data_IF_716748913719
#
_entry.id   IF_716748913719
#
_cell.length_a   1.000
_cell.length_b   1.000
_cell.length_c   1.000
_cell.angle_alpha   90.00
_cell.angle_beta   90.00
_cell.angle_gamma   90.00
#
_symmetry.space_group_name_H-M   'P 1'
#
loop_
_entity.id
_entity.type
_entity.pdbx_description
1 polymer ?
#
# COMPACT_ATOMS: atom_id res chain seq x y z
N UNK A 1 -24.63 -37.12 12.24
CA UNK A 1 -24.23 -37.29 11.03
C UNK A 1 -24.52 -37.30 10.32
N UNK A 2 -23.94 -36.74 9.13
CA UNK A 2 -24.29 -36.04 7.76
C UNK A 2 -25.10 -35.28 8.06
N UNK A 3 -24.62 -33.77 8.01
CA UNK A 3 -25.68 -32.84 6.73
C UNK A 3 -24.47 -32.57 5.83
N UNK A 4 -24.27 -32.44 5.19
CA UNK A 4 -23.09 -32.24 4.17
C UNK A 4 -23.28 -32.10 2.49
N UNK A 5 -23.10 -31.37 1.36
CA UNK A 5 -23.52 -31.79 0.09
C UNK A 5 -25.38 -31.52 0.45
N UNK A 6 -25.69 -29.82 -0.23
CA UNK A 6 -25.54 -29.54 -1.60
C UNK A 6 -26.15 -28.21 -1.40
N UNK A 7 -25.43 -27.10 -1.98
CA UNK A 7 -26.16 -26.41 -3.09
C UNK A 7 -24.92 -25.31 -3.73
N UNK A 8 -24.62 -26.13 -4.82
CA UNK A 8 -24.30 -25.39 -6.20
C UNK A 8 -24.63 -24.60 -7.08
N UNK A 9 -24.95 -23.70 -6.66
CA UNK A 9 -25.87 -22.48 -7.38
C UNK A 9 -26.04 -20.58 -7.12
N UNK A 10 -24.24 -20.50 -7.60
CA UNK A 10 -23.84 -18.86 -7.14
C UNK A 10 -24.75 -18.09 -8.25
N UNK A 11 -25.19 -17.40 -7.79
CA UNK A 11 -26.12 -16.01 -8.91
C UNK A 11 -24.91 -15.43 -9.59
N UNK A 12 -24.94 -14.68 -10.84
CA UNK A 12 -23.94 -14.02 -11.09
C UNK A 12 -23.92 -12.85 -10.99
N UNK A 13 -24.62 -12.31 -10.06
CA UNK A 13 -24.28 -10.81 -9.61
C UNK A 13 -23.35 -10.72 -8.23
N UNK A 14 -23.43 -11.89 -7.52
CA UNK A 14 -21.73 -12.11 -6.65
C UNK A 14 -20.23 -11.91 -7.24
N UNK A 15 -20.19 -11.96 -8.34
CA UNK A 15 -19.19 -11.62 -9.33
C UNK A 15 -18.64 -10.34 -9.08
N UNK A 16 -19.44 -9.53 -8.74
CA UNK A 16 -19.02 -7.63 -9.12
C UNK A 16 -19.08 -7.27 -7.89
N UNK A 17 -18.88 -7.63 -6.54
CA UNK A 17 -18.85 -7.13 -5.03
C UNK A 17 -17.68 -8.05 -4.85
N UNK A 18 -16.68 -8.72 -5.43
CA UNK A 18 -15.39 -9.21 -4.87
C UNK A 18 -14.06 -7.60 -5.72
N UNK A 19 -14.68 -6.79 -5.19
CA UNK A 19 -14.32 -5.59 -6.43
C UNK A 19 -14.08 -4.22 -6.18
N UNK A 20 -14.02 -4.17 -5.21
CA UNK A 20 -13.80 -3.16 -4.49
C UNK A 20 -13.09 -3.26 -2.83
N UNK A 21 -12.19 -4.40 -2.66
CA UNK A 21 -11.19 -4.10 -1.66
C UNK A 21 -10.23 -5.33 -2.34
N UNK A 22 -9.05 -4.98 -3.44
CA UNK A 22 -8.50 -5.48 -3.93
C UNK A 22 -7.43 -4.53 -4.43
N UNK A 23 -6.45 -3.96 -3.49
CA UNK A 23 -5.28 -2.96 -3.40
C UNK A 23 -4.10 -3.34 -2.20
N UNK A 24 -3.59 -4.22 -2.59
CA UNK A 24 -2.53 -3.97 -3.98
C UNK A 24 -1.56 -5.41 -3.31
N UNK A 25 -0.79 -5.54 -4.37
CA UNK A 25 1.13 -6.37 -4.39
C UNK A 25 0.68 -8.08 -4.34
N UNK A 26 1.98 -8.18 -4.80
CA UNK A 26 2.12 -9.63 -5.60
C UNK A 26 4.25 -9.67 -5.79
N UNK A 27 4.74 -11.19 -6.62
CA UNK A 27 5.16 -12.38 -5.96
C UNK A 27 6.53 -13.02 -6.17
N UNK A 28 7.11 -14.41 -6.34
CA UNK A 28 8.18 -15.16 -6.80
C UNK A 28 8.70 -15.74 -7.89
N UNK A 29 10.29 -15.11 -8.24
CA UNK A 29 10.88 -16.63 -9.09
C UNK A 29 12.45 -16.09 -8.89
N UNK A 30 13.50 -17.64 -8.55
CA UNK A 30 14.50 -17.64 -8.57
C UNK A 30 15.25 -18.94 -9.51
N UNK A 31 16.46 -19.14 -9.93
CA UNK A 31 17.40 -20.07 -10.17
C UNK A 31 18.32 -19.65 -11.71
N UNK A 32 19.78 -19.51 -11.72
CA UNK A 32 20.51 -20.42 -12.24
C UNK A 32 21.61 -19.63 -13.18
N UNK A 33 22.71 -19.43 -12.55
CA UNK A 33 23.87 -18.57 -13.35
C UNK A 33 25.19 -19.45 -14.08
N UNK A 34 26.26 -18.99 -14.48
CA UNK A 34 27.42 -19.46 -14.78
C UNK A 34 28.70 -18.97 -15.41
N UNK A 35 29.95 -19.38 -15.04
CA UNK A 35 31.30 -18.97 -15.10
C UNK A 35 31.77 -18.51 -16.50
N UNK A 36 32.58 -17.71 -16.32
CA UNK A 36 33.63 -17.20 -17.64
C UNK A 36 34.98 -17.08 -17.37
N UNK A 37 35.54 -17.07 -18.72
CA UNK A 37 37.45 -16.85 -17.93
C UNK A 37 38.03 -15.42 -17.97
N UNK A 38 38.98 -15.80 -17.02
CA UNK A 38 40.01 -13.99 -17.81
C UNK A 38 40.24 -13.89 -18.65
N UNK A 39 39.96 -12.26 -18.80
CA UNK A 39 40.65 -11.38 -20.25
C UNK A 39 40.10 -10.67 -19.42
N UNK A 40 41.31 -9.11 -19.78
CA UNK A 40 40.85 -7.72 -19.53
C UNK A 40 39.78 -7.17 -20.56
N UNK A 41 38.68 -6.83 -20.43
CA UNK A 41 37.44 -6.15 -21.23
C UNK A 41 37.04 -4.98 -20.39
N UNK A 42 37.13 -3.71 -21.08
CA UNK A 42 37.23 -2.48 -20.84
C UNK A 42 35.34 -2.10 -21.42
N UNK A 43 34.38 -2.24 -20.58
CA UNK A 43 32.93 -2.15 -20.41
C UNK A 43 32.64 -0.93 -21.46
N UNK A 44 33.31 0.11 -21.40
CA UNK A 44 33.00 1.66 -22.01
C UNK A 44 32.99 0.72 -23.72
N UNK A 45 34.14 0.30 -23.73
CA UNK A 45 34.15 -0.20 -24.97
C UNK A 45 33.22 -0.63 -25.94
N UNK A 46 31.62 -0.80 -25.33
CA UNK A 46 30.78 -1.81 -25.84
C UNK A 46 29.47 -0.94 -25.62
N UNK A 47 29.28 0.21 -25.18
CA UNK A 47 28.39 1.01 -25.51
C UNK A 47 27.97 1.37 -26.39
N UNK A 48 26.79 1.78 -26.78
CA UNK A 48 26.26 2.02 -28.23
C UNK A 48 26.40 0.71 -29.18
N UNK A 49 26.67 -0.33 -28.93
CA UNK A 49 26.91 -1.73 -29.34
C UNK A 49 25.83 -3.02 -28.92
N UNK A 50 25.64 -4.12 -29.85
CA UNK A 50 24.71 -4.95 -29.38
C UNK A 50 25.17 -5.85 -28.35
N UNK A 51 24.08 -7.08 -27.95
CA UNK A 51 24.31 -7.68 -26.67
C UNK A 51 25.40 -8.77 -27.47
N UNK A 52 24.70 -8.80 -28.48
CA UNK A 52 25.06 -10.13 -29.46
C UNK A 52 26.77 -9.56 -29.68
N UNK A 53 27.15 -8.45 -29.46
CA UNK A 53 28.72 -7.99 -30.61
C UNK A 53 29.21 -7.86 -29.06
N UNK A 54 28.62 -8.01 -27.88
CA UNK A 54 29.55 -8.02 -26.39
C UNK A 54 29.97 -9.26 -26.85
N UNK A 55 29.01 -10.27 -26.49
CA UNK A 55 29.04 -11.87 -26.11
C UNK A 55 30.41 -12.52 -26.80
N UNK A 56 29.95 -12.18 -28.32
CA UNK A 56 30.69 -12.09 -29.87
C UNK A 56 32.83 -12.15 -29.20
N UNK A 57 32.39 -11.21 -28.69
CA UNK A 57 34.00 -10.18 -28.21
C UNK A 57 34.25 -11.10 -26.36
N UNK A 58 33.59 -10.69 -25.94
CA UNK A 58 33.90 -10.69 -24.37
C UNK A 58 33.63 -12.44 -24.08
N UNK A 59 33.44 -12.86 -25.01
CA UNK A 59 32.58 -14.60 -24.64
C UNK A 59 31.74 -14.74 -23.49
N UNK A 60 31.79 -13.71 -22.95
CA UNK A 60 30.31 -13.76 -21.92
C UNK A 60 29.23 -14.44 -22.37
N UNK A 61 28.45 -15.29 -21.55
CA UNK A 61 27.11 -15.99 -22.06
C UNK A 61 25.88 -14.36 -21.22
N UNK A 62 25.24 -14.19 -21.92
CA UNK A 62 24.11 -13.68 -20.62
C UNK A 62 22.90 -14.17 -20.43
N UNK A 63 22.60 -14.31 -19.45
CA UNK A 63 20.91 -14.65 -19.37
C UNK A 63 20.36 -13.23 -19.37
N UNK A 64 18.88 -13.22 -20.88
CA UNK A 64 18.69 -12.09 -20.76
C UNK A 64 16.95 -12.04 -19.56
N UNK A 65 17.18 -11.10 -18.74
CA UNK A 65 16.24 -10.72 -17.50
C UNK A 65 15.14 -10.21 -17.67
N UNK A 66 14.51 -9.93 -19.04
CA UNK A 66 13.21 -9.04 -19.45
C UNK A 66 13.79 -8.18 -20.56
N UNK A 67 13.35 -7.17 -21.16
CA UNK A 67 13.11 -6.23 -21.84
C UNK A 67 14.43 -5.66 -21.71
N UNK A 68 15.42 -6.33 -21.94
CA UNK A 68 16.64 -5.13 -22.69
C UNK A 68 17.72 -5.47 -21.32
N UNK A 69 17.40 -5.86 -20.23
CA UNK A 69 18.34 -6.54 -19.15
C UNK A 69 19.11 -7.62 -19.56
N UNK A 70 20.26 -7.55 -18.93
CA UNK A 70 21.19 -8.89 -19.45
C UNK A 70 22.03 -8.73 -18.15
N UNK A 71 22.11 -9.75 -17.73
CA UNK A 71 22.96 -10.35 -16.98
C UNK A 71 24.08 -12.18 -16.88
N UNK A 72 24.88 -11.67 -15.60
CA UNK A 72 25.65 -13.07 -15.13
C UNK A 72 25.61 -12.92 -13.86
N UNK A 73 24.92 -13.87 -13.29
CA UNK A 73 24.68 -13.39 -12.08
C UNK A 73 25.72 -13.33 -10.97
N UNK A 74 25.74 -12.03 -10.53
CA UNK A 74 26.62 -11.99 -8.85
C UNK A 74 28.11 -11.22 -9.79
N UNK A 75 28.05 -11.13 -11.22
CA UNK A 75 29.01 -10.49 -11.83
C UNK A 75 29.06 -9.52 -12.67
N UNK A 76 28.02 -9.30 -13.45
CA UNK A 76 27.86 -8.11 -14.41
C UNK A 76 26.65 -8.05 -14.72
N UNK A 77 25.73 -6.63 -14.84
CA UNK A 77 24.57 -6.65 -15.39
C UNK A 77 24.79 -5.52 -16.64
N UNK A 78 24.01 -5.49 -17.60
CA UNK A 78 24.09 -4.63 -18.66
C UNK A 78 22.48 -4.45 -19.11
N UNK A 79 22.35 -3.16 -19.35
CA UNK A 79 21.42 -2.64 -19.91
C UNK A 79 21.14 -2.46 -21.70
N UNK A 80 20.49 -2.79 -22.21
CA UNK A 80 20.10 -2.82 -23.57
C UNK A 80 19.23 -2.65 -24.38
N UNK A 81 18.03 -1.66 -24.35
CA UNK A 81 16.96 -1.35 -25.03
C UNK A 81 17.00 -1.81 -26.37
N UNK A 82 16.33 -2.42 -26.91
CA UNK A 82 16.50 -2.43 -28.70
C UNK A 82 18.07 -3.30 -28.89
N UNK A 83 18.54 -3.85 -28.04
CA UNK A 83 19.82 -4.49 -28.34
C UNK A 83 20.98 -3.35 -29.11
N UNK A 84 20.83 -2.24 -28.01
CA UNK A 84 21.94 -1.42 -28.22
C UNK A 84 22.31 -0.92 -26.34
N UNK A 85 23.63 -1.28 -25.90
CA UNK A 85 23.96 -1.59 -24.52
C UNK A 85 24.30 0.24 -24.27
N UNK A 86 23.06 0.91 -22.68
CA UNK A 86 22.74 1.99 -22.68
C UNK A 86 23.95 2.19 -21.24
N UNK A 87 23.80 1.03 -20.63
CA UNK A 87 24.57 0.85 -19.28
C UNK A 87 25.33 -0.64 -18.59
N UNK A 88 26.51 -0.29 -17.56
CA UNK A 88 26.96 -1.39 -17.24
C UNK A 88 27.31 -1.38 -15.58
N UNK A 89 26.70 -2.50 -14.99
CA UNK A 89 27.07 -2.62 -13.13
C UNK A 89 27.59 -3.78 -13.29
N UNK A 90 29.01 -3.96 -12.81
CA UNK A 90 29.91 -4.46 -12.17
C UNK A 90 29.80 -5.23 -10.72
N UNK A 91 29.20 -6.46 -10.24
CA UNK A 91 29.13 -6.45 -8.87
C UNK A 91 30.39 -7.65 -8.67
N UNK A 92 31.26 -7.91 -7.03
CA UNK A 92 31.98 -8.29 -6.90
C UNK A 92 31.85 -9.48 -6.83
N UNK A 93 33.76 -10.19 -7.58
CA UNK A 93 33.34 -11.30 -7.86
C UNK A 93 33.87 -12.08 -9.17
N UNK A 94 35.03 -10.88 -9.63
CA UNK A 94 35.62 -10.87 -10.80
C UNK A 94 37.15 -10.63 -11.29
N UNK A 95 38.01 -11.05 -11.81
CA UNK A 95 38.74 -10.64 -12.55
C UNK A 95 38.70 -11.09 -14.16
N UNK A 96 38.87 -9.40 -14.68
CA UNK A 96 38.56 -9.33 -16.35
C UNK A 96 38.03 -8.05 -16.20
N UNK A 97 36.71 -7.98 -15.86
CA UNK A 97 36.21 -6.93 -16.19
C UNK A 97 36.64 -5.37 -15.86
N UNK A 98 36.25 -4.37 -16.59
CA UNK A 98 36.75 -3.45 -15.84
C UNK A 98 35.46 -1.89 -16.61
N UNK A 99 35.73 -1.07 -15.93
CA UNK A 99 35.02 0.52 -16.16
C UNK A 99 36.14 1.26 -16.24
N UNK A 100 36.07 2.39 -17.48
CA UNK A 100 37.36 3.33 -17.37
C UNK A 100 38.85 3.33 -16.36
N UNK A 101 38.70 1.96 -16.82
CA UNK A 101 40.30 1.31 -16.55
C UNK A 101 40.69 1.04 -14.97
N UNK A 102 39.11 0.83 -13.85
CA UNK A 102 38.92 0.25 -12.69
C UNK A 102 38.25 -0.70 -12.77
N UNK A 103 38.65 -1.57 -11.25
CA UNK A 103 37.95 -2.93 -11.63
C UNK A 103 37.55 -2.83 -10.24
N UNK A 104 36.84 -4.13 -9.56
CA UNK A 104 36.71 -4.31 -8.26
C UNK A 104 37.59 -5.05 -7.80
N UNK A 105 37.80 -4.59 -6.39
CA UNK A 105 39.27 -4.88 -5.81
C UNK A 105 40.56 -3.81 -5.83
N UNK A 106 40.09 -2.71 -6.82
CA UNK A 106 40.84 -1.67 -6.89
C UNK A 106 41.52 -0.32 -5.35
N UNK A 107 42.56 -0.35 -5.54
CA UNK A 107 42.33 0.86 -4.10
C UNK A 107 42.20 2.01 -4.38
N UNK A 108 41.41 2.63 -3.45
CA UNK A 108 40.08 3.81 -3.77
C UNK A 108 41.23 4.87 -4.40
N UNK A 109 42.45 5.10 -4.04
CA UNK A 109 43.47 6.59 -4.45
C UNK A 109 43.78 5.79 -6.22
N UNK A 110 43.97 4.55 -6.10
CA UNK A 110 44.08 4.36 -7.66
C UNK A 110 43.19 4.63 -8.68
N UNK A 111 41.81 4.26 -8.15
CA UNK A 111 40.39 4.04 -8.60
C UNK A 111 39.95 6.16 -8.94
N UNK A 112 40.16 6.26 -8.18
CA UNK A 112 40.14 8.16 -8.09
C UNK A 112 41.33 8.95 -9.11
N UNK A 113 42.34 8.46 -8.91
CA UNK A 113 43.80 8.58 -10.14
C UNK A 113 43.26 8.63 -11.12
N UNK A 114 42.27 7.59 -11.85
CA UNK A 114 41.56 7.40 -13.04
C UNK A 114 40.91 7.97 -13.60
N UNK A 115 39.75 7.95 -12.35
CA UNK A 115 38.18 8.85 -12.76
C UNK A 115 38.49 10.40 -12.35
N UNK A 116 39.12 10.74 -11.46
CA UNK A 116 39.59 12.26 -11.39
C UNK A 116 40.09 12.80 -12.45
N UNK A 117 40.50 12.37 -13.60
CA UNK A 117 41.23 12.36 -14.87
C UNK A 117 40.41 12.45 -16.00
N UNK A 118 39.21 12.20 -16.14
CA UNK A 118 37.92 11.77 -16.87
C UNK A 118 36.60 13.11 -16.36
N UNK A 119 36.30 13.27 -15.37
CA UNK A 119 35.30 13.78 -14.44
C UNK A 119 35.49 14.90 -14.10
N UNK A 120 36.84 14.84 -13.35
CA UNK A 120 37.35 15.81 -12.56
C UNK A 120 36.85 15.68 -11.23
N UNK A 121 36.35 16.78 -10.03
CA UNK A 121 36.09 16.23 -9.14
C UNK A 121 34.90 15.32 -8.86
N UNK A 122 34.52 14.51 -7.89
CA UNK A 122 33.11 14.10 -7.42
C UNK A 122 31.81 14.87 -7.22
N UNK A 123 31.16 14.51 -7.91
CA UNK A 123 29.54 15.85 -7.65
C UNK A 123 28.94 15.21 -6.58
N UNK A 124 28.76 13.55 -6.35
CA UNK A 124 27.98 13.71 -4.92
C UNK A 124 29.17 12.43 -4.14
N UNK A 125 28.48 12.31 -2.83
CA UNK A 125 29.27 11.49 -2.39
C UNK A 125 27.85 10.60 -0.98
N UNK A 126 27.80 9.13 -0.94
CA UNK A 126 26.74 8.50 0.04
C UNK A 126 27.57 7.75 0.82
N UNK A 127 27.23 7.79 1.93
CA UNK A 127 27.88 6.79 2.66
C UNK A 127 26.82 5.54 3.20
N UNK A 128 26.76 4.51 3.25
CA UNK A 128 26.25 3.33 4.08
C UNK A 128 26.94 2.51 5.09
N UNK A 129 26.57 3.03 6.21
CA UNK A 129 27.41 2.67 7.71
C UNK A 129 26.99 1.22 7.78
N UNK A 130 25.82 0.26 7.88
CA UNK A 130 25.73 -1.38 7.76
C UNK A 130 26.59 -1.74 6.66
N UNK A 131 26.37 -1.08 5.34
CA UNK A 131 27.17 -2.34 4.11
C UNK A 131 28.64 -2.04 3.92
N UNK A 132 29.36 -1.73 5.24
CA UNK A 132 30.46 -0.58 5.30
C UNK A 132 30.90 0.13 4.24
N UNK A 133 29.92 0.69 3.19
CA UNK A 133 30.30 0.91 2.15
C UNK A 133 30.36 2.93 1.78
N UNK A 134 31.01 3.22 0.88
CA UNK A 134 31.07 4.67 0.50
C UNK A 134 30.93 4.83 -0.88
N UNK A 135 30.11 5.09 -1.11
CA UNK A 135 29.90 5.71 -3.18
C UNK A 135 29.90 7.12 -3.58
N UNK A 136 31.22 7.14 -4.55
CA UNK A 136 31.46 8.91 -5.11
C UNK A 136 30.26 8.25 -6.26
N UNK A 137 29.63 9.06 -6.91
CA UNK A 137 29.59 9.95 -7.92
C UNK A 137 29.93 10.74 -8.72
N UNK A 138 30.46 10.49 -10.17
CA UNK A 138 30.90 11.17 -10.60
C UNK A 138 30.39 11.31 -11.90
N UNK A 139 30.00 12.56 -12.35
CA UNK A 139 29.10 12.79 -13.81
C UNK A 139 29.65 14.01 -14.48
N UNK A 140 29.66 13.90 -16.16
CA UNK A 140 29.47 14.75 -17.08
C UNK A 140 28.33 14.75 -18.19
N UNK A 141 28.72 15.52 -18.94
CA UNK A 141 27.26 15.82 -19.94
C UNK A 141 27.10 14.29 -21.02
N UNK A 142 28.25 13.15 -21.01
CA UNK A 142 27.79 12.30 -21.74
C UNK A 142 27.63 11.01 -20.99
N UNK A 143 28.22 11.05 -19.78
CA UNK A 143 27.85 9.78 -19.12
C UNK A 143 27.98 10.25 -17.49
N UNK A 144 27.61 8.86 -16.66
CA UNK A 144 27.41 8.98 -15.29
C UNK A 144 28.04 7.63 -14.69
N UNK A 145 29.08 8.04 -13.25
CA UNK A 145 29.73 6.65 -12.68
C UNK A 145 29.61 6.72 -11.26
N UNK A 146 28.98 5.40 -10.74
CA UNK A 146 28.76 5.52 -9.08
C UNK A 146 29.98 4.85 -8.88
N UNK A 147 31.20 4.57 -7.72
CA UNK A 147 31.90 3.80 -7.58
C UNK A 147 31.78 3.93 -6.04
N UNK A 148 31.35 2.58 -5.87
CA UNK A 148 31.24 2.23 -4.13
C UNK A 148 32.78 1.58 -3.78
N UNK A 149 32.88 1.99 -2.33
CA UNK A 149 34.36 0.90 -1.85
C UNK A 149 33.94 0.94 -0.51
N UNK A 150 34.40 -0.33 -0.28
CA UNK A 150 34.59 -0.92 1.35
C UNK A 150 35.08 0.59 2.39
N UNK A 151 34.44 0.40 3.83
CA UNK A 151 34.87 2.03 4.03
C UNK A 151 36.39 2.10 4.76
N UNK A 152 36.53 0.57 5.41
CA UNK A 152 37.88 0.08 6.15
C UNK A 152 38.91 -0.31 5.34
N UNK A 153 38.54 -0.91 4.25
CA UNK A 153 39.43 -1.47 3.22
C UNK A 153 40.43 -0.59 1.98
N UNK A 154 39.25 0.29 1.70
CA UNK A 154 39.07 1.07 0.79
C UNK A 154 38.81 0.74 -0.71
N UNK A 155 38.76 -0.51 -0.75
CA UNK A 155 38.91 -1.10 -2.22
C UNK A 155 37.19 -1.30 -2.72
N UNK A 156 37.34 -1.01 -3.77
CA UNK A 156 36.60 -0.98 -5.05
C UNK A 156 35.14 -2.24 -4.66
N UNK A 157 34.25 -2.12 -4.51
CA UNK A 157 33.03 -3.00 -4.27
C UNK A 157 32.00 -3.33 -5.26
N UNK A 158 31.98 -1.87 -6.09
CA UNK A 158 30.97 -2.26 -7.29
C UNK A 158 31.19 -0.53 -7.74
N UNK A 159 30.92 -0.95 -9.43
CA UNK A 159 30.92 0.06 -10.38
C UNK A 159 29.89 -0.24 -10.88
N UNK A 160 29.15 0.86 -11.16
CA UNK A 160 28.07 1.56 -12.33
C UNK A 160 28.11 2.39 -13.25
N UNK A 161 28.52 2.11 -14.40
CA UNK A 161 28.53 2.88 -15.64
C UNK A 161 27.16 3.78 -16.55
N UNK A 162 26.66 4.53 -16.57
CA UNK A 162 25.36 4.77 -17.47
C UNK A 162 26.29 6.17 -18.73
N UNK A 163 25.65 6.06 -20.21
CA UNK A 163 25.62 6.52 -21.20
C UNK A 163 24.70 7.63 -21.38
N UNK A 164 24.86 8.87 -21.40
CA UNK A 164 23.66 10.06 -21.13
C UNK A 164 23.85 10.01 -22.97
N UNK A 165 24.62 10.12 -23.75
CA UNK A 165 25.01 10.57 -25.15
C UNK A 165 23.86 9.68 -25.81
N UNK A 166 23.57 8.43 -25.63
CA UNK A 166 22.67 7.95 -26.56
C UNK A 166 21.06 8.27 -27.42
N UNK A 167 21.56 9.66 -27.57
CA UNK A 167 20.60 9.80 -28.64
C UNK A 167 19.81 9.17 -29.61
N UNK A 168 18.56 8.20 -29.40
CA UNK A 168 17.21 8.34 -30.62
C UNK A 168 16.24 8.56 -29.44
N UNK A 169 15.16 9.41 -30.65
CA UNK A 169 13.81 9.67 -29.59
C UNK A 169 13.24 9.09 -29.33
N UNK A 170 13.20 8.91 -27.45
CA UNK A 170 12.56 7.85 -26.57
C UNK A 170 12.82 8.65 -25.52
N UNK A 171 11.53 8.36 -24.63
CA UNK A 171 11.42 8.78 -23.44
C UNK A 171 12.24 8.22 -22.52
N UNK A 172 13.16 8.91 -21.50
CA UNK A 172 13.83 7.90 -20.29
C UNK A 172 13.33 6.84 -19.46
N UNK A 173 13.49 5.82 -19.98
CA UNK A 173 12.37 4.35 -19.40
C UNK A 173 13.57 4.67 -18.31
N UNK A 174 13.33 5.18 -16.53
CA UNK A 174 13.84 4.86 -15.52
C UNK A 174 13.47 3.13 -15.27
N UNK A 175 12.93 2.36 -15.39
CA UNK A 175 12.49 1.46 -15.57
C UNK A 175 14.02 0.46 -15.79
N UNK A 176 14.16 0.05 -14.27
CA UNK A 176 15.41 -0.71 -13.79
C UNK A 176 16.51 -0.50 -13.17
N UNK A 177 15.99 0.96 -12.93
CA UNK A 177 16.59 2.03 -11.44
C UNK A 177 15.90 1.49 -10.41
N UNK A 178 17.08 1.34 -9.22
CA UNK A 178 17.28 1.23 -7.97
C UNK A 178 15.80 1.96 -7.48
N UNK A 179 15.47 1.94 -6.79
CA UNK A 179 14.04 2.81 -5.90
C UNK A 179 14.23 2.24 -4.59
N UNK A 180 14.00 1.44 -4.02
CA UNK A 180 14.82 0.86 -2.83
C UNK A 180 15.60 -0.11 -2.43
N UNK A 181 15.98 -0.13 -1.02
CA UNK A 181 16.78 -0.96 -1.10
C UNK A 181 16.37 -1.80 0.31
N UNK A 182 15.86 -2.69 0.78
CA UNK A 182 15.37 -3.67 2.44
C UNK A 182 15.77 -4.68 2.33
N UNK A 183 17.12 -4.59 3.19
CA UNK A 183 18.07 -4.96 3.64
C UNK A 183 19.09 -5.39 2.62
N UNK A 184 18.90 -6.81 2.27
CA UNK A 184 19.49 -7.34 0.39
C UNK A 184 18.58 -7.03 -0.73
N UNK A 185 17.06 -6.75 -0.30
CA UNK A 185 16.00 -6.93 -1.43
C UNK A 185 15.96 -5.82 -1.80
N UNK A 186 15.96 -5.88 -3.12
CA UNK A 186 15.65 -4.88 -4.08
C UNK A 186 14.90 -4.54 -5.13
N UNK A 187 14.20 -3.14 -4.76
CA UNK A 187 13.13 -2.84 -5.67
C UNK A 187 12.89 -1.97 -6.29
N UNK A 188 12.61 -2.08 -7.64
CA UNK A 188 13.13 -1.40 -8.82
C UNK A 188 11.84 -0.82 -9.26
N UNK A 189 12.50 0.69 -10.23
CA UNK A 189 11.25 1.33 -10.57
C UNK A 189 9.83 0.37 -11.45
N UNK A 190 10.13 -0.26 -12.40
CA UNK A 190 9.10 -1.18 -12.90
C UNK A 190 8.57 -1.87 -11.83
N UNK A 191 8.95 -2.35 -10.60
CA UNK A 191 7.82 -3.22 -9.44
C UNK A 191 6.98 -1.82 -9.06
N UNK A 192 7.69 -0.88 -8.54
CA UNK A 192 6.84 0.16 -8.08
C UNK A 192 6.11 0.99 -8.60
N UNK A 193 5.93 0.91 -9.88
CA UNK A 193 5.42 1.64 -11.05
C UNK A 193 4.01 0.77 -11.50
N UNK A 194 3.93 -0.73 -11.11
CA UNK A 194 3.17 -1.83 -11.30
C UNK A 194 2.18 -1.35 -10.30
N UNK A 195 2.18 -1.01 -9.38
CA UNK A 195 1.47 -0.82 -7.87
C UNK A 195 1.06 1.42 -7.98
N UNK A 196 1.63 1.72 -8.57
CA UNK A 196 1.36 3.23 -8.53
C UNK A 196 0.23 3.77 -9.65
N UNK A 197 0.26 2.55 -11.06
CA UNK A 197 -0.15 2.51 -11.99
C UNK A 197 -1.87 2.10 -11.77
N UNK A 198 -1.73 0.83 -10.70
CA UNK A 198 -2.70 0.11 -10.24
C UNK A 198 -3.63 1.37 -9.36
N UNK A 199 -2.96 2.03 -8.63
CA UNK A 199 -3.81 3.20 -7.72
C UNK A 199 -3.82 4.20 -8.45
N UNK A 200 -3.42 4.65 -9.53
CA UNK A 200 -3.83 5.37 -10.49
C UNK A 200 -5.00 5.23 -10.79
N UNK A 201 -5.41 4.23 -11.92
CA UNK A 201 -6.41 3.50 -12.45
C UNK A 201 -8.09 3.36 -11.31
N UNK A 202 -7.66 2.92 -9.84
CA UNK A 202 -8.74 3.00 -9.40
C UNK A 202 -9.33 4.72 -9.24
N UNK A 203 -8.36 5.97 -7.97
CA UNK A 203 -8.41 6.82 -8.01
C UNK A 203 -8.71 7.92 -9.27
N UNK A 204 -8.04 7.59 -9.75
CA UNK A 204 -8.58 8.64 -12.20
C UNK A 204 -10.27 7.80 -12.20
N UNK A 205 -10.81 6.76 -12.20
CA UNK A 205 -11.97 5.88 -12.13
C UNK A 205 -13.08 6.90 -11.66
N UNK A 206 -12.90 6.78 -10.20
CA UNK A 206 -14.09 7.26 -8.67
C UNK A 206 -13.80 9.01 -8.85
N UNK A 207 -12.83 9.85 -9.09
CA UNK A 207 -12.42 11.24 -8.90
C UNK A 207 -12.16 11.80 -9.93
N UNK A 208 -11.23 11.33 -10.87
CA UNK A 208 -10.57 11.90 -12.48
C UNK A 208 -9.11 12.19 -11.63
N UNK A 209 -8.74 13.18 -13.03
CA UNK A 209 -7.38 12.84 -12.89
C UNK A 209 -6.68 14.36 -12.03
N UNK A 210 -7.65 15.31 -11.55
CA UNK A 210 -7.56 16.45 -10.82
C UNK A 210 -7.58 16.21 -9.49
N UNK A 211 -7.46 14.63 -9.00
CA UNK A 211 -7.38 14.27 -7.02
C UNK A 211 -5.22 14.47 -7.11
N UNK A 212 -5.12 14.31 -7.95
CA UNK A 212 -3.51 13.84 -7.86
C UNK A 212 -2.65 15.02 -6.91
N UNK A 213 -3.58 16.61 -7.27
CA UNK A 213 -2.97 17.68 -6.92
C UNK A 213 -3.95 18.60 -5.81
N UNK A 214 -4.39 17.56 -5.50
CA UNK A 214 -5.75 18.07 -3.83
C UNK A 214 -4.89 17.85 -2.84
N UNK A 215 -4.65 19.08 -1.88
CA UNK A 215 -4.20 18.45 -0.24
C UNK A 215 -5.58 18.20 0.36
N UNK A 216 -5.52 17.19 0.62
CA UNK A 216 -6.66 16.94 1.12
C UNK A 216 -6.80 16.59 3.06
N UNK A 217 -5.86 16.96 3.29
CA UNK A 217 -5.11 16.93 4.96
C UNK A 217 -4.89 18.20 5.27
N UNK A 218 -5.05 19.16 4.74
CA UNK A 218 -4.64 20.60 4.77
C UNK A 218 -3.03 20.72 5.39
N UNK A 219 -2.22 20.46 5.26
CA UNK A 219 -0.64 20.25 5.42
C UNK A 219 0.00 20.68 4.39
N UNK A 220 -0.13 20.92 3.57
CA UNK A 220 0.60 21.13 2.19
C UNK A 220 1.28 19.94 1.03
N UNK A 221 1.02 18.65 1.29
CA UNK A 221 1.24 17.18 1.26
C UNK A 221 -0.10 17.26 0.13
N UNK A 222 0.09 16.96 -1.34
CA UNK A 222 -0.79 16.60 -2.32
C UNK A 222 -1.37 14.97 -2.24
N UNK A 223 -2.38 14.84 -2.59
CA UNK A 223 -3.20 13.24 -2.30
C UNK A 223 -1.55 12.45 -3.40
N UNK A 224 -1.47 13.10 -4.34
CA UNK A 224 -0.12 11.89 -4.93
C UNK A 224 0.84 12.26 -4.66
N UNK A 225 1.39 12.62 -3.61
CA UNK A 225 2.47 12.44 -2.65
C UNK A 225 1.97 11.64 -1.37
N UNK A 226 1.12 11.28 -0.84
CA UNK A 226 0.60 10.95 -0.06
C UNK A 226 0.16 9.71 -0.22
N UNK A 227 0.08 8.71 -1.83
CA UNK A 227 -0.75 7.93 -2.73
C UNK A 227 1.04 7.16 -2.89
N UNK A 228 2.27 7.64 -3.66
CA UNK A 228 3.32 7.59 -3.51
C UNK A 228 4.20 6.82 -1.62
N UNK A 229 3.63 7.99 -0.87
CA UNK A 229 4.38 7.55 0.49
C UNK A 229 3.68 6.20 1.06
N UNK A 230 2.81 5.77 1.01
CA UNK A 230 2.05 4.76 1.40
C UNK A 230 1.88 3.41 0.12
N UNK A 231 1.85 3.49 -0.98
CA UNK A 231 2.63 2.56 -2.03
C UNK A 231 4.24 2.39 -1.66
N UNK A 232 5.04 2.93 -1.36
CA UNK A 232 6.68 2.60 -0.90
C UNK A 232 6.45 1.75 0.54
N UNK A 233 6.01 2.62 1.42
CA UNK A 233 5.70 1.74 2.78
C UNK A 233 4.81 0.05 2.55
N UNK A 234 3.88 0.01 1.71
CA UNK A 234 3.40 -0.47 1.53
C UNK A 234 4.71 -2.06 1.02
N UNK A 235 5.42 -2.05 -0.43
CA UNK A 235 5.77 -2.46 -0.80
C UNK A 235 7.46 -2.67 0.39
N UNK A 236 7.81 -2.13 1.04
CA UNK A 236 8.53 -2.38 2.06
C UNK A 236 8.24 -3.15 2.91
N UNK A 237 6.81 -3.62 3.72
CA UNK A 237 6.48 -4.25 4.60
C UNK A 237 5.93 -5.41 3.84
N UNK A 238 5.64 -5.50 2.41
CA UNK A 238 6.02 -7.17 1.96
C UNK A 238 7.46 -7.59 1.73
N UNK A 239 7.82 -6.59 1.71
CA UNK A 239 9.49 -7.46 1.18
C UNK A 239 9.97 -7.77 2.43
N UNK A 240 9.68 -7.35 3.52
CA UNK A 240 10.25 -7.80 4.91
C UNK A 240 9.02 -9.04 5.47
N UNK A 241 7.47 -9.15 5.24
CA UNK A 241 7.08 -10.25 5.32
C UNK A 241 7.32 -11.56 4.55
N UNK A 242 7.97 -11.41 3.16
CA UNK A 242 8.19 -12.42 2.55
C UNK A 242 9.36 -13.21 2.69
N UNK A 243 10.19 -12.39 3.15
CA UNK A 243 11.50 -12.57 3.57
C UNK A 243 11.55 -13.71 4.99
N UNK A 244 10.81 -13.07 5.87
CA UNK A 244 10.18 -13.55 7.21
C UNK A 244 9.13 -14.64 6.82
N UNK A 245 8.35 -15.03 5.61
CA UNK A 245 7.68 -16.00 5.64
C UNK A 245 8.83 -17.15 4.97
N UNK A 246 10.10 -16.82 4.34
CA UNK A 246 11.19 -18.09 4.11
C UNK A 246 11.31 -18.45 5.52
N UNK A 247 11.70 -17.89 6.39
CA UNK A 247 12.66 -17.90 7.76
C UNK A 247 11.48 -18.61 8.49
N UNK A 248 10.12 -18.80 8.56
CA UNK A 248 9.32 -19.00 9.33
C UNK A 248 8.82 -20.58 8.41
N UNK A 249 9.17 -20.98 7.39
CA UNK A 249 9.03 -21.76 6.43
C UNK A 249 7.16 -21.99 5.72
N UNK A 250 6.74 -20.89 5.98
CA UNK A 250 5.54 -20.27 5.25
C UNK A 250 5.82 -20.30 3.73
N UNK A 251 4.95 -20.63 2.63
CA UNK A 251 5.25 -21.12 1.47
C UNK A 251 3.45 -21.14 0.32
N UNK A 252 3.49 -20.39 -0.32
CA UNK A 252 2.35 -20.94 -1.35
C UNK A 252 2.22 -22.54 -1.86
N UNK A 253 1.06 -22.43 -1.63
CA UNK A 253 0.64 -23.72 -2.29
C UNK A 253 0.62 -23.56 -3.76
N UNK A 254 0.40 -24.68 -4.41
CA UNK A 254 0.65 -24.67 -6.14
C UNK A 254 -1.07 -23.90 -6.62
N UNK A 255 -1.93 -24.23 -5.85
CA UNK A 255 -3.03 -23.72 -5.86
C UNK A 255 -3.41 -21.93 -6.11
N UNK A 256 -2.85 -21.43 -4.73
CA UNK A 256 -2.57 -20.34 -4.93
C UNK A 256 -1.62 -19.63 -5.91
N UNK A 257 -0.48 -20.48 -6.40
CA UNK A 257 0.24 -19.87 -7.08
C UNK A 257 -0.42 -20.18 -8.65
N UNK A 258 -1.23 -20.99 -8.78
CA UNK A 258 -2.17 -20.92 -10.65
C UNK A 258 -3.26 -19.38 -9.85
N UNK A 259 -3.52 -19.21 -9.04
CA UNK A 259 -4.59 -18.10 -8.97
C UNK A 259 -3.46 -16.79 -9.18
N UNK A 260 -2.56 -16.90 -8.47
CA UNK A 260 -1.63 -16.11 -8.88
C UNK A 260 -1.31 -15.58 -10.31
N UNK A 261 -0.70 -16.52 -11.14
CA UNK A 261 -0.54 -16.36 -12.55
C UNK A 261 -1.64 -15.91 -13.30
N UNK A 262 -3.08 -16.39 -12.97
CA UNK A 262 -4.07 -16.26 -13.49
C UNK A 262 -4.33 -14.38 -13.28
N UNK A 263 -4.84 -13.84 -12.30
CA UNK A 263 -4.26 -12.24 -12.15
C UNK A 263 -3.00 -11.36 -12.90
N UNK A 264 -2.09 -12.17 -12.52
CA UNK A 264 -0.89 -11.58 -13.74
C UNK A 264 -1.58 -11.49 -15.07
N UNK A 265 -1.77 -12.58 -15.69
CA UNK A 265 -2.29 -12.49 -16.80
C UNK A 265 -3.48 -11.54 -16.83
N UNK A 266 -4.70 -11.77 -16.23
CA UNK A 266 -5.86 -10.60 -16.42
C UNK A 266 -5.31 -9.21 -16.43
N UNK A 267 -4.56 -8.68 -15.10
CA UNK A 267 -3.63 -7.41 -15.43
C UNK A 267 -2.66 -7.12 -16.27
N UNK A 268 -1.74 -8.00 -17.21
CA UNK A 268 -0.87 -7.94 -18.35
C UNK A 268 -1.85 -7.80 -19.12
N UNK A 269 -3.24 -7.94 -19.39
CA UNK A 269 -3.95 -7.80 -20.53
C UNK A 269 -4.93 -6.41 -20.20
N UNK A 270 -4.88 -5.76 -19.41
CA UNK A 270 -5.55 -4.92 -18.83
C UNK A 270 -4.50 -3.70 -19.56
N UNK A 271 -3.61 -3.68 -19.35
CA UNK A 271 -2.22 -2.75 -19.54
C UNK A 271 -2.05 -2.48 -20.71
N UNK A 272 -2.07 -1.08 -20.52
CA UNK A 272 -1.88 -0.31 -22.35
C UNK A 272 -0.28 -1.10 -23.12
N UNK A 273 -0.35 -0.83 -24.36
CA UNK A 273 0.98 -1.21 -24.63
C UNK A 273 1.89 -0.17 -24.52
N UNK A 274 1.99 1.06 -24.22
CA UNK A 274 2.33 2.23 -24.22
C UNK A 274 2.85 2.55 -22.42
N UNK A 275 1.98 1.95 -21.58
CA UNK A 275 2.66 1.56 -20.12
C UNK A 275 3.23 0.42 -20.01
N UNK A 276 3.55 -0.47 -20.82
CA UNK A 276 4.63 -2.20 -20.84
C UNK A 276 5.39 -1.51 -21.40
N UNK A 277 5.53 -1.10 -22.40
CA UNK A 277 6.88 -0.11 -23.02
C UNK A 277 7.73 0.74 -22.03
N UNK A 278 6.90 1.38 -21.48
CA UNK A 278 7.26 3.01 -20.94
C UNK A 278 7.94 2.46 -19.37
N UNK A 279 7.20 1.42 -19.00
CA UNK A 279 7.21 1.02 -17.47
C UNK A 279 8.05 -0.57 -17.24
N UNK A 280 8.70 -0.54 -18.55
CA UNK A 280 9.03 -2.63 -19.19
C UNK A 280 8.47 -3.20 -18.26
N UNK A 281 7.44 -3.27 -17.87
CA UNK A 281 6.36 -4.30 -17.01
C UNK A 281 5.91 -5.25 -18.55
N UNK A 282 6.47 -6.57 -17.46
CA UNK A 282 6.57 -7.60 -18.13
C UNK A 282 5.58 -8.75 -17.72
N UNK A 283 5.05 -10.43 -18.09
CA UNK A 283 4.57 -11.22 -17.87
C UNK A 283 5.17 -11.70 -16.60
N UNK A 284 7.00 -11.52 -16.93
CA UNK A 284 7.34 -12.46 -15.25
C UNK A 284 7.95 -11.06 -13.90
N UNK A 285 7.40 -9.76 -14.97
CA UNK A 285 7.57 -8.96 -13.60
C UNK A 285 6.09 -9.25 -13.05
N UNK A 286 4.96 -9.23 -13.72
CA UNK A 286 4.01 -9.60 -13.21
C UNK A 286 3.46 -11.16 -12.13
N UNK A 287 4.41 -11.78 -13.42
CA UNK A 287 4.02 -13.32 -12.50
C UNK A 287 5.10 -12.67 -11.12
N UNK A 288 6.15 -12.40 -10.50
CA UNK A 288 7.07 -11.97 -9.86
C UNK A 288 6.30 -10.98 -9.05
N UNK A 289 5.30 -10.26 -9.63
CA UNK A 289 4.67 -8.93 -9.21
C UNK A 289 2.92 -9.92 -9.39
N UNK A 290 2.62 -11.18 -8.50
CA UNK A 290 1.24 -11.61 -7.98
C UNK A 290 1.20 -12.49 -6.66
N UNK A 291 2.29 -12.45 -6.20
CA UNK A 291 1.59 -13.71 -4.55
C UNK A 291 2.65 -13.00 -3.47
N UNK A 292 3.91 -12.27 -3.18
CA UNK A 292 4.41 -11.68 -2.43
C UNK A 292 3.29 -11.20 -1.48
N UNK A 293 2.32 -10.81 -1.98
CA UNK A 293 0.85 -10.49 -1.08
C UNK A 293 0.05 -11.41 -1.06
N UNK A 294 -0.22 -12.62 -1.59
CA UNK A 294 -0.75 -13.94 -1.43
C UNK A 294 0.07 -14.65 0.09
N UNK A 295 1.43 -14.74 -0.48
CA UNK A 295 2.03 -14.51 1.09
C UNK A 295 1.86 -14.24 1.98
N UNK A 296 1.67 -12.62 1.76
CA UNK A 296 2.26 -11.78 3.23
C UNK A 296 0.46 -11.98 3.71
N UNK A 297 -0.63 -11.81 3.31
CA UNK A 297 -1.49 -12.40 3.20
C UNK A 297 -1.71 -13.85 4.16
N UNK A 298 -1.21 -14.65 3.53
CA UNK A 298 -0.62 -16.16 4.13
C UNK A 298 -0.37 -16.02 5.47
N UNK A 299 0.84 -15.43 5.30
CA UNK A 299 1.66 -15.03 6.78
C UNK A 299 0.93 -14.29 7.64
N UNK A 300 0.37 -13.22 7.64
CA UNK A 300 -0.91 -12.61 8.19
C UNK A 300 -2.19 -13.84 8.41
N UNK A 301 -2.97 -14.46 8.02
CA UNK A 301 -3.47 -15.42 8.23
C UNK A 301 -3.12 -16.37 9.21
N UNK A 302 -1.92 -17.41 8.90
CA UNK A 302 -1.17 -18.21 9.53
C UNK A 302 -0.92 -17.61 11.15
N UNK A 303 -0.09 -16.42 10.98
CA UNK A 303 -0.14 -15.91 12.26
C UNK A 303 -0.71 -15.54 13.39
N UNK A 304 -2.08 -15.10 12.59
CA UNK A 304 -3.22 -14.62 13.59
C UNK A 304 -4.37 -15.55 13.32
N UNK A 305 -4.37 -16.46 13.08
CA UNK A 305 -5.37 -17.70 12.92
C UNK A 305 -5.88 -18.24 14.54
N UNK A 306 -5.13 -18.15 15.67
CA UNK A 306 -4.87 -18.55 16.80
C UNK A 306 -5.81 -17.25 18.06
N UNK A 307 -5.88 -16.25 17.52
CA UNK A 307 -6.01 -14.45 17.95
C UNK A 307 -7.46 -15.45 18.83
N UNK A 308 -7.71 -14.50 19.66
CA UNK A 308 -8.83 -14.53 21.08
C UNK A 308 -10.29 -14.26 19.82
N UNK A 309 -10.85 -15.08 19.87
CA UNK A 309 -12.22 -15.00 18.90
C UNK A 309 -13.46 -14.80 20.39
N UNK A 310 -13.42 -14.80 21.10
CA UNK A 310 -14.19 -14.87 22.41
C UNK A 310 -14.65 -13.22 22.31
N UNK A 311 -15.70 -12.44 21.73
CA UNK A 311 -15.77 -11.35 22.08
C UNK A 311 -16.96 -11.45 23.05
N UNK A 312 -16.83 -11.04 24.13
CA UNK A 312 -18.19 -10.50 25.18
C UNK A 312 -19.48 -9.75 24.42
N UNK A 313 -20.48 -9.96 25.24
CA UNK A 313 -21.45 -9.04 24.53
C UNK A 313 -22.17 -7.81 25.13
N UNK A 314 -20.88 -7.76 26.23
CA UNK A 314 -20.87 -6.15 26.55
C UNK A 314 -19.99 -4.89 26.20
N UNK A 315 -19.37 -5.75 24.91
CA UNK A 315 -18.26 -4.81 24.20
C UNK A 315 -19.02 -4.79 22.82
N UNK A 316 -19.73 -5.63 22.32
CA UNK A 316 -20.34 -5.69 21.07
C UNK A 316 -21.80 -5.57 20.75
N UNK A 317 -22.17 -5.65 22.29
CA UNK A 317 -24.22 -5.67 21.72
C UNK A 317 -24.77 -4.26 21.14
N UNK A 318 -25.22 -4.59 20.07
CA UNK A 318 -25.87 -3.65 19.42
C UNK A 318 -27.24 -3.43 19.88
N UNK A 319 -27.82 -2.23 20.35
CA UNK A 319 -29.05 -1.69 20.26
C UNK A 319 -29.74 -1.39 18.85
N UNK A 320 -31.15 -1.31 18.84
CA UNK A 320 -32.05 -0.49 17.83
C UNK A 320 -32.54 0.04 18.45
N UNK A 321 -33.05 1.79 18.04
CA UNK A 321 -34.15 2.36 19.21
C UNK A 321 -34.58 3.19 17.70
N UNK A 322 -35.70 3.58 17.63
CA UNK A 322 -36.39 4.63 17.15
C UNK A 322 -36.83 5.96 18.39
N UNK A 323 -36.15 7.27 17.79
CA UNK A 323 -37.20 8.49 18.45
C UNK A 323 -37.65 9.35 18.01
N UNK A 324 -38.73 10.48 18.48
CA UNK A 324 -38.83 11.33 18.34
C UNK A 324 -38.21 12.97 18.99
N UNK A 325 -37.85 13.47 18.18
CA UNK A 325 -37.04 14.70 18.95
C UNK A 325 -37.85 15.92 19.03
N UNK A 326 -38.14 16.26 20.03
CA UNK A 326 -38.93 17.85 20.19
C UNK A 326 -37.54 19.01 20.38
N UNK A 327 -37.75 20.07 20.19
CA UNK A 327 -36.73 20.97 20.28
C UNK A 327 -37.21 21.78 21.38
N UNK A 328 -36.21 22.10 22.85
CA UNK A 328 -36.43 22.70 23.62
C UNK A 328 -35.20 24.45 23.42
N UNK A 329 -34.81 24.26 22.71
CA UNK A 329 -33.79 25.00 21.81
C UNK A 329 -33.32 25.79 20.49
N UNK A 330 -33.15 26.96 20.32
CA UNK A 330 -33.23 27.27 18.87
C UNK A 330 -31.50 27.74 18.66
N UNK A 331 -30.91 28.19 17.16
CA UNK A 331 -29.78 28.87 16.95
C UNK A 331 -30.10 30.11 16.50
N UNK A 332 -29.19 30.89 17.26
CA UNK A 332 -29.21 32.57 17.53
C UNK A 332 -28.58 33.23 16.44
N UNK A 333 -28.56 34.33 15.95
CA UNK A 333 -28.07 35.10 14.70
C UNK A 333 -26.68 35.01 15.26
N UNK A 334 -25.65 34.08 16.24
CA UNK A 334 -24.60 34.16 16.33
C UNK A 334 -24.15 32.42 16.01
N UNK A 335 -24.92 31.98 15.31
CA UNK A 335 -24.91 30.26 15.50
C UNK A 335 -24.89 29.59 16.19
N UNK A 336 -25.05 30.28 17.80
CA UNK A 336 -25.21 29.44 19.05
C UNK A 336 -26.53 28.93 19.23
N UNK A 337 -26.12 27.67 19.81
CA UNK A 337 -27.48 27.05 20.87
C UNK A 337 -28.32 27.77 22.11
N UNK A 338 -29.25 28.15 21.92
CA UNK A 338 -29.75 28.90 23.10
C UNK A 338 -31.33 28.08 23.30
N UNK A 339 -31.79 28.25 24.50
CA UNK A 339 -33.21 27.80 24.92
C UNK A 339 -34.55 28.24 24.56
N UNK A 340 -34.93 27.83 23.99
CA UNK A 340 -36.47 28.59 23.41
C UNK A 340 -37.40 29.24 24.64
N UNK A 341 -38.17 30.72 23.87
CA UNK A 341 -38.78 31.38 24.79
C UNK A 341 -39.63 30.85 25.33
N UNK A 342 -39.55 31.31 26.87
CA UNK A 342 -41.34 30.14 27.17
C UNK A 342 -41.94 29.70 27.04
N UNK A 343 -43.05 30.76 26.14
CA UNK A 343 -43.93 30.35 25.98
C UNK A 343 -44.10 29.34 24.78
N UNK A 344 -42.91 29.22 23.64
CA UNK A 344 -42.68 28.18 22.97
C UNK A 344 -42.05 26.93 23.36
N UNK A 345 -41.09 26.82 24.25
CA UNK A 345 -40.94 26.12 25.42
C UNK A 345 -42.06 24.85 25.63
N UNK A 346 -42.56 25.65 26.26
CA UNK A 346 -44.23 25.02 27.16
C UNK A 346 -44.93 24.67 25.35
N UNK A 347 -45.23 25.26 24.46
CA UNK A 347 -46.19 24.10 23.81
C UNK A 347 -45.44 23.40 22.91
N UNK A 348 -43.99 23.17 22.87
CA UNK A 348 -43.16 22.48 22.80
C UNK A 348 -43.02 20.76 23.98
N UNK A 349 -43.17 21.39 25.21
CA UNK A 349 -43.33 20.50 26.04
C UNK A 349 -44.72 20.23 26.09
N UNK A 350 -45.89 20.75 25.77
CA UNK A 350 -47.61 20.42 25.53
C UNK A 350 -47.50 19.23 24.05
N UNK A 351 -46.27 18.91 23.12
CA UNK A 351 -46.43 18.58 21.80
C UNK A 351 -45.82 17.14 22.53
N UNK A 352 -44.23 17.18 22.86
CA UNK A 352 -44.15 15.89 23.39
C UNK A 352 -44.50 15.18 24.21
N UNK A 353 -45.48 15.67 25.59
CA UNK A 353 -46.18 14.76 26.15
C UNK A 353 -47.49 14.28 25.47
N UNK A 354 -48.28 14.74 24.73
CA UNK A 354 -49.20 14.26 23.78
C UNK A 354 -48.68 13.13 22.66
N UNK A 355 -47.51 13.13 22.38
CA UNK A 355 -46.77 12.28 21.41
C UNK A 355 -46.32 10.77 22.52
N UNK A 356 -46.01 11.08 23.65
CA UNK A 356 -45.73 9.95 24.54
C UNK A 356 -47.14 9.66 24.80
N UNK A 357 -48.19 10.02 25.00
CA UNK A 357 -49.78 9.64 25.06
C UNK A 357 -49.97 8.68 24.00
N UNK A 358 -49.74 8.91 22.76
CA UNK A 358 -50.45 9.07 21.42
C UNK A 358 -48.99 7.52 21.26
N UNK A 359 -47.52 7.28 21.41
CA UNK A 359 -46.84 6.24 21.20
C UNK A 359 -47.49 4.75 22.45
N UNK A 360 -48.07 5.36 23.62
CA UNK A 360 -48.04 4.72 24.59
C UNK A 360 -49.57 4.24 24.43
N UNK A 361 -50.60 4.27 23.56
CA UNK A 361 -51.98 4.08 23.56
C UNK A 361 -51.35 2.68 22.45
N UNK A 362 -50.37 2.95 21.59
CA UNK A 362 -50.38 1.30 20.71
C UNK A 362 -50.45 2.42 18.95
N UNK A 363 -50.26 3.53 19.03
CA UNK A 363 -49.65 4.01 18.00
C UNK A 363 -48.60 3.74 17.13
N UNK A 364 -48.41 3.65 15.74
CA UNK A 364 -46.75 3.20 15.28
C UNK A 364 -45.92 4.02 15.39
N UNK A 365 -45.07 3.97 15.96
CA UNK A 365 -43.91 4.50 16.78
C UNK A 365 -43.16 5.23 15.61
N UNK A 366 -42.67 4.48 14.40
CA UNK A 366 -42.04 5.02 13.16
C UNK A 366 -42.97 6.13 12.69
N UNK A 367 -44.12 5.88 12.47
CA UNK A 367 -45.30 6.63 11.75
C UNK A 367 -45.17 7.88 12.10
N UNK A 368 -45.30 7.86 13.70
CA UNK A 368 -45.79 8.85 14.67
C UNK A 368 -44.11 10.11 14.84
N UNK A 369 -42.54 9.00 14.65
CA UNK A 369 -41.85 9.82 14.93
C UNK A 369 -41.41 10.44 13.23
N UNK A 370 -41.63 10.00 12.09
CA UNK A 370 -41.59 10.30 10.55
C UNK A 370 -42.49 11.81 10.44
N UNK A 371 -43.69 11.99 10.98
CA UNK A 371 -44.72 12.73 10.63
C UNK A 371 -43.79 13.73 11.91
N UNK A 372 -43.34 13.81 13.00
CA UNK A 372 -43.38 14.73 14.28
C UNK A 372 -42.14 15.17 14.64
N UNK A 373 -41.24 14.04 14.31
CA UNK A 373 -39.78 14.30 15.01
C UNK A 373 -39.04 15.97 14.24
N UNK A 374 -38.19 16.49 14.58
CA UNK A 374 -37.43 17.59 14.28
C UNK A 374 -36.18 17.23 14.61
N UNK A 375 -35.57 16.11 14.37
CA UNK A 375 -34.70 15.10 13.47
C UNK A 375 -34.70 14.40 12.57
N UNK A 376 -34.16 14.77 11.25
CA UNK A 376 -33.95 14.28 10.12
C UNK A 376 -33.66 12.34 10.26
N UNK A 377 -32.85 12.38 11.45
CA UNK A 377 -32.61 10.42 11.33
C UNK A 377 -33.37 10.65 13.22
N UNK A 378 -34.46 9.32 12.66
CA UNK A 378 -35.72 9.15 13.64
C UNK A 378 -34.85 7.80 13.85
N UNK A 379 -34.27 6.92 13.83
CA UNK A 379 -33.76 5.53 14.21
C UNK A 379 -32.00 5.07 13.98
N UNK A 380 -31.67 4.57 15.23
CA UNK A 380 -29.75 4.09 15.06
C UNK A 380 -30.08 3.32 15.80
N UNK A 381 -28.95 2.22 15.42
CA UNK A 381 -28.35 1.36 15.89
C UNK A 381 -27.00 1.30 16.52
N UNK A 382 -26.73 1.23 17.54
CA UNK A 382 -25.29 1.60 18.16
C UNK A 382 -25.31 0.81 19.40
N UNK A 383 -23.96 0.22 19.64
CA UNK A 383 -23.35 -0.07 20.87
C UNK A 383 -22.98 0.63 22.36
N UNK A 384 -22.78 0.27 23.50
CA UNK A 384 -22.63 1.07 24.40
C UNK A 384 -21.10 2.19 24.60
N UNK A 385 -21.11 3.40 25.07
CA UNK A 385 -20.36 4.46 24.81
C UNK A 385 -20.42 4.97 23.23
N UNK A 386 -21.08 4.43 22.50
CA UNK A 386 -21.48 4.86 20.67
C UNK A 386 -22.76 4.95 20.39
N UNK A 387 -23.51 5.59 21.57
CA UNK A 387 -24.88 6.22 20.91
C UNK A 387 -24.85 7.96 20.42
N UNK A 388 -25.71 8.24 19.77
CA UNK A 388 -25.47 9.55 19.06
C UNK A 388 -24.92 10.26 19.92
N UNK A 389 -23.36 11.16 19.64
CA UNK A 389 -23.00 11.81 20.43
C UNK A 389 -23.83 13.50 20.45
N UNK A 390 -24.39 13.84 19.64
CA UNK A 390 -25.66 15.30 19.76
C UNK A 390 -26.30 14.84 20.15
N UNK A 391 -26.91 14.01 20.84
CA UNK A 391 -28.00 13.64 21.75
C UNK A 391 -27.65 13.36 23.68
N UNK A 392 -26.41 13.74 23.98
CA UNK A 392 -25.67 13.28 25.27
C UNK A 392 -26.20 12.13 25.31
N UNK A 393 -24.99 11.56 26.75
CA UNK A 393 -25.11 10.48 28.06
C UNK A 393 -26.61 9.93 28.09
N UNK A 394 -27.34 11.04 28.60
CA UNK A 394 -28.42 10.84 28.99
C UNK A 394 -29.69 9.63 27.96
N UNK A 395 -29.69 10.25 26.64
CA UNK A 395 -30.11 9.44 25.68
C UNK A 395 -29.75 8.03 25.65
N UNK A 396 -28.01 8.09 25.78
CA UNK A 396 -28.01 6.50 25.34
C UNK A 396 -28.10 5.40 26.73
N UNK A 397 -28.33 6.40 27.76
CA UNK A 397 -28.68 5.70 28.87
C UNK A 397 -30.12 5.40 29.35
N UNK A 398 -31.02 5.85 28.86
CA UNK A 398 -32.52 6.14 28.29
C UNK A 398 -32.50 4.66 27.69
N UNK A 399 -31.64 4.44 26.48
CA UNK A 399 -32.13 3.63 25.26
C UNK A 399 -31.84 2.49 25.95
N UNK A 400 -30.18 2.18 26.37
CA UNK A 400 -29.83 0.97 27.18
C UNK A 400 -30.50 0.08 28.07
N UNK A 401 -31.51 0.79 28.51
CA UNK A 401 -32.28 0.83 30.08
C UNK A 401 -33.74 0.14 29.42
N UNK A 402 -33.97 0.69 28.21
CA UNK A 402 -35.26 -0.21 27.71
C UNK A 402 -35.13 -1.92 27.46
N UNK A 403 -36.44 -2.49 27.33
CA UNK A 403 -36.15 -3.69 26.36
C UNK A 403 -37.46 -3.45 24.97
N UNK A 404 -36.94 -4.56 24.01
CA UNK A 404 -37.30 -4.57 22.86
C UNK A 404 -38.97 -4.55 22.82
N UNK A 405 -39.68 -3.02 22.41
CA UNK A 405 -41.19 -2.55 22.63
C UNK A 405 -41.35 -2.04 23.55
N UNK A 406 -40.25 -1.45 24.06
CA UNK A 406 -40.60 0.08 25.28
C UNK A 406 -40.76 0.75 25.33
N UNK A 407 -40.97 2.16 25.36
CA UNK A 407 -41.01 3.54 24.86
C UNK A 407 -40.94 4.39 26.64
N UNK A 408 -39.67 4.76 26.53
CA UNK A 408 -38.93 5.69 27.52
C UNK A 408 -40.10 6.74 28.29
N UNK A 409 -39.69 7.38 29.14
CA UNK A 409 -40.52 8.56 29.66
C UNK A 409 -40.03 9.91 28.91
N UNK A 410 -40.21 10.68 28.72
CA UNK A 410 -39.39 12.02 28.35
C UNK A 410 -38.06 12.00 28.94
N UNK A 411 -36.66 12.23 27.82
CA UNK A 411 -35.58 12.43 28.30
C UNK A 411 -35.37 13.44 27.61
N UNK A 412 -34.60 14.50 28.68
CA UNK A 412 -33.92 15.96 28.26
C UNK A 412 -32.78 15.83 27.58
N UNK A 413 -32.60 16.92 27.04
CA UNK A 413 -31.04 16.85 26.09
C UNK A 413 -30.96 18.34 26.13
N UNK A 414 -29.58 18.51 25.68
CA UNK A 414 -29.16 20.29 25.58
C UNK A 414 -29.72 20.42 24.54
N UNK A 415 -30.16 19.74 23.09
CA UNK A 415 -31.39 19.77 22.47
C UNK A 415 -32.93 20.15 22.27
N UNK A 416 -33.34 18.70 23.37
CA UNK A 416 -34.79 19.30 23.56
C UNK A 416 -34.75 18.08 24.06
N UNK A 417 -36.14 17.51 23.87
CA UNK A 417 -36.68 16.20 24.62
C UNK A 417 -37.30 15.18 23.70
N UNK A 418 -36.75 14.29 23.79
CA UNK A 418 -36.39 13.09 23.44
C UNK A 418 -37.57 11.52 24.02
N UNK A 419 -38.57 11.06 23.18
CA UNK A 419 -38.58 10.17 23.35
C UNK A 419 -38.24 8.71 22.05
N UNK A 420 -37.67 7.57 23.28
CA UNK A 420 -37.32 6.63 22.76
C UNK A 420 -38.38 5.37 22.67
N UNK A 421 -38.29 4.40 21.13
CA UNK A 421 -38.54 2.98 21.42
C UNK A 421 -37.47 2.37 21.26
N UNK A 422 -37.81 0.98 21.82
CA UNK A 422 -36.67 0.12 21.46
C UNK A 422 -36.92 -0.61 20.97
N UNK A 423 -36.45 -1.10 19.54
CA UNK A 423 -36.89 -1.40 18.18
C UNK A 423 -36.47 -3.20 18.45
N UNK A 424 -34.97 -2.97 18.93
CA UNK A 424 -34.64 -4.28 19.72
C UNK A 424 -33.59 -4.11 20.47
N UNK A 425 -33.83 -4.89 21.71
CA UNK A 425 -32.48 -4.54 22.76
C UNK A 425 -31.08 -5.58 22.70
N UNK A 426 -31.78 -6.42 21.34
CA UNK A 426 -30.27 -7.24 20.69
C UNK A 426 -30.61 -7.24 19.47
N UNK A 427 -29.91 -6.36 18.86
CA UNK A 427 -30.00 -6.67 17.45
C UNK A 427 -28.35 -7.96 16.58
N UNK A 428 -29.00 -8.70 16.38
CA UNK A 428 -27.83 -9.64 16.12
C UNK A 428 -26.91 -9.65 15.11
N UNK A 429 -27.46 -9.24 13.74
CA UNK A 429 -26.86 -9.00 12.70
C UNK A 429 -25.62 -8.05 12.93
N UNK A 430 -25.57 -6.53 13.52
CA UNK A 430 -25.06 -5.45 14.30
C UNK A 430 -24.15 -6.14 15.09
N UNK A 431 -24.27 -7.02 16.34
CA UNK A 431 -23.78 -7.23 17.25
C UNK A 431 -22.73 -8.80 16.76
N UNK A 432 -22.98 -9.05 15.71
CA UNK A 432 -22.07 -9.85 14.96
C UNK A 432 -21.22 -9.15 14.05
N UNK A 433 -21.24 -7.87 13.04
CA UNK A 433 -20.41 -7.20 12.39
C UNK A 433 -19.32 -6.54 13.33
N UNK A 434 -19.59 -6.08 14.93
CA UNK A 434 -19.09 -5.57 15.60
C UNK A 434 -18.12 -6.61 16.48
N UNK A 435 -18.52 -7.83 16.77
CA UNK A 435 -17.59 -9.41 17.32
C UNK A 435 -16.81 -9.45 15.98
N UNK A 436 -17.03 -9.78 14.92
CA UNK A 436 -15.99 -9.15 13.49
C UNK A 436 -15.08 -8.44 13.76
N UNK A 437 -15.53 -7.30 13.51
CA UNK A 437 -14.66 -6.38 13.66
C UNK A 437 -13.72 -5.88 14.57
N UNK A 438 -13.94 -6.34 15.77
CA UNK A 438 -12.91 -6.60 17.39
C UNK A 438 -12.36 -7.55 17.55
N UNK A 439 -12.29 -8.52 16.48
CA UNK A 439 -11.75 -10.04 16.38
C UNK A 439 -10.55 -9.24 15.04
N UNK A 440 -10.98 -8.74 14.10
CA UNK A 440 -10.08 -8.49 13.01
C UNK A 440 -9.23 -7.19 13.57
N UNK A 441 -9.21 -6.63 14.46
CA UNK A 441 -8.55 -5.24 14.98
C UNK A 441 -7.87 -5.95 16.08
N UNK A 442 -7.93 -7.24 17.08
CA UNK A 442 -7.15 -7.64 17.36
C UNK A 442 -5.93 -8.48 16.38
N UNK A 443 -6.30 -9.29 15.54
CA UNK A 443 -5.64 -9.74 14.41
C UNK A 443 -3.98 -8.61 14.13
N UNK A 444 -5.15 -7.81 13.66
CA UNK A 444 -4.35 -6.67 13.15
C UNK A 444 -3.53 -5.94 14.20
N UNK A 445 -3.89 -6.00 15.20
CA UNK A 445 -2.87 -5.65 16.07
C UNK A 445 -1.73 -6.41 16.68
N UNK A 446 -2.07 -8.01 17.33
CA UNK A 446 -1.19 -9.20 17.28
C UNK A 446 -0.17 -9.28 15.75
N UNK A 447 -0.60 -8.99 14.58
CA UNK A 447 0.51 -8.62 12.99
C UNK A 447 1.55 -7.18 13.16
N UNK A 448 1.02 -6.39 13.54
CA UNK A 448 1.35 -5.07 14.24
C UNK A 448 2.55 -5.23 15.11
N UNK A 449 2.22 -6.21 15.82
CA UNK A 449 3.47 -6.70 16.99
C UNK A 449 4.53 -7.17 16.14
N UNK A 450 4.52 -8.61 15.30
CA UNK A 450 5.23 -9.50 14.68
C UNK A 450 5.69 -8.78 13.64
N UNK A 451 5.67 -7.53 12.60
CA UNK A 451 5.90 -6.59 12.37
C UNK A 451 6.73 -5.56 12.74
N UNK A 452 6.24 -4.89 13.86
CA UNK A 452 7.23 -3.85 14.32
C UNK A 452 8.04 -4.94 14.92
N UNK A 453 8.58 -5.99 15.04
CA UNK A 453 9.72 -6.83 15.63
C UNK A 453 10.44 -7.11 14.46
N UNK A 454 9.71 -7.59 13.41
CA UNK A 454 10.27 -7.59 12.32
C UNK A 454 11.19 -6.49 11.40
N UNK A 455 10.60 -5.57 10.91
CA UNK A 455 11.26 -4.03 10.32
C UNK A 455 11.81 -3.91 11.32
N UNK A 456 12.50 -3.91 12.16
CA UNK A 456 13.91 -3.39 13.66
C UNK A 456 15.14 -4.34 13.05
N UNK A 457 14.58 -5.26 12.40
CA UNK A 457 15.99 -6.29 11.24
C UNK A 457 16.41 -5.54 10.45
N UNK A 458 15.72 -4.82 9.15
CA UNK A 458 15.95 -4.72 7.92
C UNK A 458 16.55 -2.95 7.88
N UNK A 459 17.59 -2.62 7.25
CA UNK A 459 18.14 -1.52 6.79
C UNK A 459 16.95 -0.93 5.72
N UNK A 460 16.33 0.28 5.79
CA UNK A 460 15.51 0.50 4.65
C UNK A 460 16.25 1.75 3.84
N UNK A 461 16.91 2.12 3.31
CA UNK A 461 17.45 3.09 1.97
C UNK A 461 16.27 3.13 0.74
N UNK A 462 15.91 4.55 0.57
CA UNK A 462 14.95 4.66 -0.77
C UNK A 462 15.87 5.94 -1.51
N UNK A 463 16.02 5.26 -2.78
CA UNK A 463 16.47 6.12 -3.87
C UNK A 463 15.40 7.99 -4.42
N UNK A 464 15.53 8.79 -3.00
CA UNK A 464 15.00 9.64 -3.26
C UNK A 464 15.13 10.73 -4.45
N UNK A 465 16.07 10.83 -4.92
CA UNK A 465 16.06 11.24 -6.68
C UNK A 465 14.76 11.03 -7.67
N UNK A 466 15.28 9.24 -7.03
CA UNK A 466 14.48 8.54 -8.74
C UNK A 466 12.90 8.55 -8.21
N UNK A 467 12.61 8.41 -7.01
CA UNK A 467 11.20 8.41 -6.40
C UNK A 467 10.73 9.67 -5.96
N UNK A 468 10.79 10.42 -5.58
CA UNK A 468 10.17 11.90 -5.23
C UNK A 468 9.94 12.61 -7.37
N UNK A 469 11.06 12.51 -7.86
CA UNK A 469 10.93 12.22 -9.32
C UNK A 469 9.59 11.95 -10.49
N UNK A 470 9.18 10.97 -9.41
CA UNK A 470 7.56 9.82 -9.68
C UNK A 470 6.46 10.89 -9.64
N UNK A 471 5.96 11.49 -11.28
CA UNK A 471 4.60 12.00 -10.80
C UNK A 471 3.12 11.32 -11.32
N UNK A 472 1.97 11.04 -10.68
CA UNK A 472 1.08 10.72 -10.83
C UNK A 472 0.22 11.54 -12.13
N UNK A 473 0.38 12.37 -12.61
CA UNK A 473 0.20 13.12 -12.70
C UNK A 473 -0.39 12.74 -14.88
N UNK A 474 0.62 12.32 -15.06
CA UNK A 474 1.32 11.94 -16.82
C UNK A 474 1.13 10.32 -17.12
#
# INVERSE_FOLDING_TARGET
MNIFRTHNRIKPRHRMLIRMVLLAMLLIPILGGCRVDEADFELTNYTGKSVRTFEKKTKAKLTQDGNGVYKIDGVLQLIAPKDAITSFTLYGGTEGYKILGVVIGMDKSEAELKIRKIYGPEVNKSIKTEMNSVTHTYRDNESELYLSYDIDTGIVTEISYYNLNVETEQEQTNAGELIALVGDIRVYYNEAMVYLKSAQEIYETDYGKEVWDVDIFGNGSTFGEYIKDEVIKQIIQIKVICDKAAQLGITLTDEEKEDAIAYAEEHYMGISDADRDRYLISKDLLEKVYSENLLAEKVFETLTIDVDTNVPDIYARQITVQHILVYSTEINEEGKRVSLPAQERNKALEKVNNLLERARSGEDFYSLAEANSEHDVIEYTFGRGNGPEEFSEAFEQAAFNLKTGEISGIISTDYGWHIIYCVTDYNEDATIKVKESIIEERRTELFAQYYSQWSSEYDVVINSDTWDGISLKD
#
